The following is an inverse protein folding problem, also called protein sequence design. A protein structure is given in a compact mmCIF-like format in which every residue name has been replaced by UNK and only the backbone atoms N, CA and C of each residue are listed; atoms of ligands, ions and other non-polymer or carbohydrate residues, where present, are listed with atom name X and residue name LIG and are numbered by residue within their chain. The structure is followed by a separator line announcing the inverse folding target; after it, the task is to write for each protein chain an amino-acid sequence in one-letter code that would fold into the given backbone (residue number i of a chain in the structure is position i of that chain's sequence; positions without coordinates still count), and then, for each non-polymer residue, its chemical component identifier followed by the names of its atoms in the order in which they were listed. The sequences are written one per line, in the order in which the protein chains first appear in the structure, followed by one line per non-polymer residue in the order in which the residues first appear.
data_IF_873549012289
#
_entry.id   IF_873549012289
#
_cell.length_a   1.000
_cell.length_b   1.000
_cell.length_c   1.000
_cell.angle_alpha   90.00
_cell.angle_beta   90.00
_cell.angle_gamma   90.00
#
_symmetry.space_group_name_H-M   'P 1'
#
loop_
_entity.id
_entity.type
_entity.pdbx_description
1 polymer ?
#
# COMPACT_ATOMS: atom_id res chain seq x y z
N UNK A 1 47.54 27.76 -34.91
CA UNK A 1 48.37 27.91 -33.39
C UNK A 1 47.54 28.78 -32.73
N UNK A 2 46.66 28.45 -31.87
CA UNK A 2 45.85 29.91 -31.02
C UNK A 2 46.33 29.68 -29.36
N UNK A 3 47.34 30.38 -29.27
CA UNK A 3 47.82 30.22 -27.97
C UNK A 3 46.65 30.77 -26.60
N UNK A 4 46.74 29.58 -25.99
CA UNK A 4 45.24 29.33 -24.99
C UNK A 4 45.43 30.48 -23.64
N UNK A 5 44.60 31.53 -23.04
CA UNK A 5 44.97 32.74 -22.36
C UNK A 5 45.46 31.82 -21.04
N UNK A 6 46.59 32.69 -20.39
CA UNK A 6 47.64 31.57 -19.32
C UNK A 6 46.50 31.68 -18.15
N UNK A 7 45.60 32.15 -18.08
CA UNK A 7 44.58 32.01 -16.37
C UNK A 7 43.44 31.69 -16.66
N UNK A 8 42.19 30.84 -15.96
CA UNK A 8 40.97 30.78 -15.97
C UNK A 8 40.33 31.62 -15.67
N UNK A 9 39.33 32.71 -16.61
CA UNK A 9 38.34 33.93 -16.70
C UNK A 9 37.68 33.68 -15.36
N UNK A 10 37.30 32.82 -15.02
CA UNK A 10 36.93 32.61 -13.52
C UNK A 10 37.74 32.32 -12.19
N UNK A 11 38.02 33.28 -11.78
CA UNK A 11 39.47 33.77 -10.82
C UNK A 11 39.52 32.78 -9.66
N UNK A 12 40.31 32.46 -9.37
CA UNK A 12 40.98 31.35 -7.86
C UNK A 12 40.42 31.33 -6.72
N UNK A 13 39.16 30.54 -6.66
CA UNK A 13 38.20 30.36 -5.56
C UNK A 13 39.09 30.80 -4.00
N UNK A 14 38.15 32.37 -3.19
CA UNK A 14 38.87 32.46 -1.99
C UNK A 14 38.80 31.70 -1.06
N UNK A 15 39.39 32.08 0.18
CA UNK A 15 39.60 30.80 0.87
C UNK A 15 37.83 31.10 1.78
N UNK A 16 37.28 32.26 1.14
CA UNK A 16 35.51 32.19 1.75
C UNK A 16 34.58 31.08 0.90
N UNK A 17 35.04 31.25 -0.45
CA UNK A 17 34.82 29.83 -1.43
C UNK A 17 34.91 28.51 -0.78
N UNK A 18 36.04 28.17 -0.58
CA UNK A 18 36.71 27.05 0.31
C UNK A 18 35.60 26.38 1.31
N UNK A 19 35.17 27.40 2.47
CA UNK A 19 34.65 27.05 3.48
C UNK A 19 32.83 26.96 2.94
N UNK A 20 32.23 27.56 2.36
CA UNK A 20 30.57 26.85 1.26
C UNK A 20 31.12 25.67 1.32
N UNK A 21 32.45 24.80 0.38
CA UNK A 21 31.50 23.33 0.42
C UNK A 21 32.65 22.68 1.10
N UNK A 22 33.04 23.45 2.40
CA UNK A 22 33.81 22.52 3.08
C UNK A 22 32.58 21.39 4.01
N UNK A 23 32.98 20.00 4.15
CA UNK A 23 32.07 19.04 4.30
C UNK A 23 31.65 19.43 6.16
N UNK A 24 30.27 19.84 6.28
CA UNK A 24 29.81 20.21 7.82
C UNK A 24 30.51 18.24 8.37
N UNK A 25 30.69 18.94 9.65
CA UNK A 25 31.44 18.05 10.22
C UNK A 25 30.60 16.96 10.82
N UNK A 26 30.94 15.49 10.70
CA UNK A 26 29.30 14.55 10.74
C UNK A 26 28.92 14.26 12.29
N UNK A 27 27.68 14.47 12.74
CA UNK A 27 27.47 13.88 14.24
C UNK A 27 28.49 13.17 14.25
N UNK A 28 29.45 12.33 14.19
CA UNK A 28 30.78 11.08 14.12
C UNK A 28 31.54 11.81 14.43
N UNK A 29 32.07 12.95 13.80
CA UNK A 29 33.12 13.87 14.53
C UNK A 29 32.79 14.90 15.90
N UNK A 30 31.59 14.49 16.59
CA UNK A 30 31.78 15.50 17.60
C UNK A 30 32.53 14.81 18.94
N UNK A 31 33.21 15.56 19.25
CA UNK A 31 33.94 14.59 20.84
C UNK A 31 33.61 13.95 21.59
N UNK A 32 31.92 13.79 21.65
CA UNK A 32 31.16 13.11 22.77
C UNK A 32 31.10 12.21 21.78
N UNK A 33 31.31 11.63 20.60
CA UNK A 33 31.12 10.28 19.80
C UNK A 33 31.67 9.57 19.92
N UNK A 34 33.03 10.06 20.04
CA UNK A 34 34.58 8.88 20.25
C UNK A 34 34.27 8.24 21.60
N UNK A 35 33.90 8.83 22.13
CA UNK A 35 33.39 8.08 23.75
C UNK A 35 32.74 7.10 24.03
N UNK A 36 32.24 6.43 23.03
CA UNK A 36 31.38 5.05 22.77
C UNK A 36 32.07 4.31 22.34
N UNK A 37 33.43 4.59 21.86
CA UNK A 37 34.55 3.81 21.23
C UNK A 37 35.44 3.49 21.79
N UNK A 38 36.19 4.12 22.93
CA UNK A 38 36.54 3.81 23.58
C UNK A 38 36.70 2.62 24.66
N UNK A 39 37.72 1.59 24.80
CA UNK A 39 37.43 0.35 25.52
C UNK A 39 37.59 1.03 26.98
N UNK A 40 36.41 1.20 27.73
CA UNK A 40 35.95 1.73 29.06
C UNK A 40 36.43 0.52 30.19
N UNK A 41 36.84 0.48 30.91
CA UNK A 41 37.41 -0.48 32.28
C UNK A 41 35.98 -1.42 32.44
N UNK A 42 36.77 -2.43 32.48
CA UNK A 42 35.71 -3.75 32.63
C UNK A 42 34.43 -3.41 33.71
N UNK A 43 33.40 -2.78 33.16
CA UNK A 43 32.02 -2.54 34.63
C UNK A 43 31.99 -3.98 35.52
N UNK A 44 32.20 -3.26 36.58
CA UNK A 44 31.72 -4.47 37.67
C UNK A 44 30.72 -5.34 37.37
N UNK A 45 30.97 -6.59 37.21
CA UNK A 45 29.62 -7.36 37.08
C UNK A 45 28.18 -7.01 38.03
N UNK A 46 27.39 -6.71 37.42
CA UNK A 46 26.02 -6.42 38.40
C UNK A 46 25.84 -7.27 39.13
N UNK A 47 25.29 -6.89 40.22
CA UNK A 47 25.32 -8.00 41.41
C UNK A 47 24.00 -8.99 41.10
N UNK A 48 24.20 -9.82 41.79
CA UNK A 48 23.31 -11.17 41.35
C UNK A 48 21.93 -10.97 41.48
N UNK A 49 21.31 -10.14 41.92
CA UNK A 49 19.77 -9.84 41.91
C UNK A 49 19.38 -8.77 41.06
N UNK A 50 20.43 -8.18 40.64
CA UNK A 50 20.43 -6.92 39.96
C UNK A 50 20.44 -7.78 38.11
N UNK A 51 21.15 -8.08 37.78
CA UNK A 51 21.45 -9.18 36.93
C UNK A 51 20.28 -10.23 36.59
N UNK A 52 19.43 -11.16 37.52
CA UNK A 52 18.71 -11.46 37.47
C UNK A 52 16.77 -11.00 37.13
N UNK A 53 16.96 -9.71 37.84
CA UNK A 53 15.99 -8.77 37.77
C UNK A 53 15.73 -8.30 36.13
N UNK A 54 17.19 -7.51 35.94
CA UNK A 54 17.28 -7.15 34.19
C UNK A 54 17.03 -8.26 33.23
N UNK A 55 17.72 -9.69 33.31
CA UNK A 55 17.01 -11.07 32.52
C UNK A 55 15.58 -10.93 32.59
N UNK A 56 15.02 -10.92 33.89
CA UNK A 56 13.56 -11.05 33.72
C UNK A 56 12.55 -10.21 33.12
N UNK A 57 13.27 -8.90 33.26
CA UNK A 57 12.54 -7.81 32.16
C UNK A 57 13.18 -8.11 30.80
N UNK A 58 13.97 -8.13 30.62
CA UNK A 58 14.63 -8.24 29.13
C UNK A 58 13.45 -9.70 28.29
N UNK A 59 13.41 -10.35 28.82
CA UNK A 59 12.94 -12.17 28.88
C UNK A 59 11.33 -11.27 28.44
N UNK A 60 10.65 -10.67 29.62
CA UNK A 60 9.35 -10.39 29.45
C UNK A 60 9.42 -9.21 28.09
N UNK A 61 10.04 -8.36 28.08
CA UNK A 61 9.65 -7.26 26.99
C UNK A 61 10.20 -8.05 25.63
N UNK A 62 10.98 -8.84 25.37
CA UNK A 62 11.06 -9.90 24.23
C UNK A 62 10.10 -10.68 23.81
N UNK A 63 9.26 -11.66 25.22
CA UNK A 63 7.95 -12.12 24.99
C UNK A 63 6.89 -11.05 24.74
N UNK A 64 6.99 -9.94 24.74
CA UNK A 64 5.97 -8.92 24.42
C UNK A 64 5.91 -8.91 22.79
N UNK A 65 7.27 -8.14 22.35
CA UNK A 65 8.07 -8.34 21.30
C UNK A 65 7.23 -9.23 20.75
N UNK A 66 7.67 -10.58 20.91
CA UNK A 66 7.10 -11.86 20.09
C UNK A 66 5.92 -11.75 19.80
N UNK A 67 4.78 -11.74 21.17
CA UNK A 67 3.34 -11.42 20.77
C UNK A 67 3.08 -10.92 19.80
N UNK A 68 3.54 -9.30 19.80
CA UNK A 68 3.01 -7.90 18.92
C UNK A 68 3.23 -8.42 17.58
N UNK A 69 4.88 -8.76 17.24
CA UNK A 69 5.03 -9.45 16.21
C UNK A 69 3.95 -10.57 15.37
N UNK A 70 3.99 -11.54 16.40
CA UNK A 70 2.81 -12.98 16.09
C UNK A 70 1.72 -12.45 15.94
N UNK A 71 1.43 -11.77 16.60
CA UNK A 71 -0.36 -11.32 16.30
C UNK A 71 -0.18 -10.55 14.91
N UNK A 72 0.54 -9.41 14.57
CA UNK A 72 0.55 -8.79 13.35
C UNK A 72 1.58 -9.72 12.10
N UNK A 73 2.10 -10.96 12.21
CA UNK A 73 2.11 -12.05 11.24
C UNK A 73 0.90 -12.80 10.97
N UNK A 74 0.12 -13.22 12.48
CA UNK A 74 -1.17 -14.07 11.74
C UNK A 74 -2.22 -12.63 11.37
N UNK A 75 -2.23 -11.34 11.77
CA UNK A 75 -3.30 -10.84 10.83
C UNK A 75 -3.25 -10.73 10.05
N UNK A 76 -1.71 -10.70 8.93
CA UNK A 76 -1.03 -10.38 7.42
C UNK A 76 -1.46 -12.00 6.85
N UNK A 77 -1.40 -12.93 7.78
CA UNK A 77 -1.58 -14.44 6.94
C UNK A 77 -2.88 -14.89 6.97
N UNK A 78 -3.76 -14.12 8.00
CA UNK A 78 -5.86 -14.04 7.96
C UNK A 78 -6.15 -13.75 6.68
N UNK A 79 -5.33 -12.29 6.56
CA UNK A 79 -5.96 -10.93 5.18
C UNK A 79 -4.99 -11.20 3.99
N UNK A 80 -4.12 -11.99 4.08
CA UNK A 80 -3.25 -11.98 3.16
C UNK A 80 -3.40 -13.74 2.13
N UNK A 81 -3.69 -14.85 3.02
CA UNK A 81 -3.99 -16.10 3.02
C UNK A 81 -5.46 -16.45 1.87
N UNK A 82 -5.91 -16.39 1.02
CA UNK A 82 -6.82 -16.78 0.06
C UNK A 82 -6.32 -16.69 -1.25
N UNK A 83 -4.31 -16.24 -1.56
CA UNK A 83 -3.72 -17.12 -2.77
C UNK A 83 -4.40 -18.54 -3.33
N UNK A 84 -4.43 -18.62 -3.98
CA UNK A 84 -4.77 -20.16 -4.74
C UNK A 84 -3.60 -20.05 -5.20
N UNK A 85 -2.64 -21.17 -4.66
CA UNK A 85 -1.39 -21.91 -5.08
C UNK A 85 -1.21 -21.36 -6.54
N UNK A 86 -1.38 -20.79 -7.65
CA UNK A 86 -0.61 -20.37 -8.78
C UNK A 86 0.85 -20.51 -8.70
N UNK A 87 1.60 -21.64 -9.04
CA UNK A 87 2.87 -21.96 -8.51
C UNK A 87 3.45 -21.48 -10.34
N UNK A 88 3.88 -20.35 -10.15
CA UNK A 88 4.01 -19.85 -11.47
C UNK A 88 5.88 -20.26 -11.64
N UNK A 89 5.86 -21.56 -11.56
CA UNK A 89 7.54 -21.91 -11.83
C UNK A 89 7.94 -21.12 -13.53
N UNK A 90 8.49 -20.86 -13.33
CA UNK A 90 9.25 -19.90 -14.63
C UNK A 90 10.45 -20.76 -15.00
N UNK A 91 10.93 -21.69 -15.83
CA UNK A 91 11.75 -22.01 -16.09
C UNK A 91 13.18 -21.06 -16.37
N UNK A 92 13.68 -20.59 -15.46
CA UNK A 92 15.46 -20.24 -16.47
C UNK A 92 15.80 -20.68 -17.07
N UNK A 93 15.79 -20.53 -18.68
CA UNK A 93 16.39 -20.77 -19.40
C UNK A 93 17.74 -20.37 -19.49
N UNK A 94 18.61 -21.37 -18.37
CA UNK A 94 19.85 -21.47 -19.52
C UNK A 94 20.19 -21.89 -20.49
N UNK A 95 20.64 -21.04 -21.27
CA UNK A 95 21.22 -22.50 -22.47
C UNK A 95 22.01 -23.55 -22.32
N UNK A 96 22.32 -24.92 -21.65
CA UNK A 96 23.02 -25.60 -22.35
C UNK A 96 23.10 -25.78 -23.39
N UNK A 97 24.55 -25.85 -24.18
CA UNK A 97 25.02 -26.20 -25.50
C UNK A 97 25.13 -27.77 -24.88
N UNK A 98 24.95 -28.80 -26.43
CA UNK A 98 24.99 -29.96 -26.49
C UNK A 98 24.17 -30.83 -26.21
N UNK A 99 23.17 -31.18 -26.99
CA UNK A 99 22.35 -32.59 -26.76
C UNK A 99 22.18 -32.97 -28.23
N UNK A 100 22.68 -34.28 -28.72
CA UNK A 100 22.63 -35.13 -29.84
C UNK A 100 20.75 -35.66 -30.11
N UNK A 101 20.93 -35.44 -31.58
CA UNK A 101 19.96 -35.52 -32.17
C UNK A 101 19.30 -37.00 -32.12
N UNK A 102 17.84 -37.17 -31.73
CA UNK A 102 17.24 -38.62 -32.12
C UNK A 102 16.73 -38.87 -30.75
N UNK A 103 15.42 -38.09 -30.24
CA UNK A 103 14.28 -38.80 -29.70
C UNK A 103 13.00 -37.54 -29.64
N UNK A 104 12.04 -38.14 -30.13
CA UNK A 104 10.67 -37.14 -29.76
C UNK A 104 10.54 -36.64 -28.67
N UNK A 105 11.02 -34.89 -28.52
CA UNK A 105 10.47 -34.64 -27.33
C UNK A 105 8.80 -34.44 -27.16
N UNK A 106 8.27 -35.24 -25.72
CA UNK A 106 7.07 -35.12 -25.85
C UNK A 106 6.86 -33.24 -25.93
N UNK A 107 5.42 -33.35 -26.90
CA UNK A 107 5.03 -31.56 -26.70
C UNK A 107 4.10 -31.32 -25.76
N UNK A 108 4.87 -30.09 -25.27
CA UNK A 108 4.21 -29.94 -23.80
C UNK A 108 3.20 -29.50 -23.82
N UNK A 109 2.16 -29.79 -22.75
CA UNK A 109 0.96 -29.58 -22.54
C UNK A 109 0.08 -27.94 -23.28
N UNK A 110 -0.72 -28.24 -24.02
CA UNK A 110 -0.55 -26.81 -24.26
C UNK A 110 -1.01 -25.49 -22.97
N UNK A 111 -0.05 -24.51 -23.26
CA UNK A 111 -0.01 -23.39 -22.42
C UNK A 111 -1.57 -22.97 -22.11
N UNK A 112 -1.97 -23.10 -21.20
CA UNK A 112 -3.22 -22.63 -20.28
C UNK A 112 -2.90 -21.26 -21.12
N UNK A 113 -3.38 -20.32 -21.93
CA UNK A 113 -3.56 -19.28 -21.93
C UNK A 113 -3.80 -18.37 -20.66
N UNK A 114 -2.97 -17.31 -20.69
CA UNK A 114 -3.33 -16.38 -19.55
C UNK A 114 -4.24 -15.69 -20.04
N UNK A 115 -5.23 -15.23 -18.89
CA UNK A 115 -6.46 -14.25 -19.94
C UNK A 115 -5.15 -13.11 -20.13
N UNK A 116 -6.13 -12.47 -21.42
CA UNK A 116 -5.36 -11.64 -21.68
C UNK A 116 -5.81 -10.23 -20.89
N UNK A 117 -5.01 -9.12 -20.65
CA UNK A 117 -5.69 -7.49 -19.69
C UNK A 117 -7.03 -7.12 -20.21
N UNK A 118 -7.22 -7.42 -21.50
CA UNK A 118 -8.50 -6.89 -22.11
C UNK A 118 -9.70 -8.02 -21.37
N UNK A 119 -9.43 -9.39 -21.81
CA UNK A 119 -10.69 -10.31 -21.19
C UNK A 119 -11.29 -10.33 -19.59
N UNK A 120 -9.88 -9.57 -19.08
CA UNK A 120 -10.78 -8.95 -17.52
C UNK A 120 -11.24 -7.79 -17.26
N UNK A 121 -11.35 -7.32 -18.54
CA UNK A 121 -12.99 -6.11 -18.54
C UNK A 121 -13.82 -6.27 -19.48
N UNK A 122 -13.86 -7.48 -19.90
CA UNK A 122 -15.24 -8.05 -20.78
C UNK A 122 -15.65 -9.02 -19.98
N UNK A 123 -16.61 -8.81 -18.57
CA UNK A 123 -17.01 -9.44 -17.78
C UNK A 123 -17.93 -10.50 -18.33
N UNK A 124 -18.32 -11.27 -17.49
CA UNK A 124 -19.20 -12.83 -18.29
C UNK A 124 -20.16 -12.46 -17.46
N UNK A 125 -21.81 -12.58 -18.11
CA UNK A 125 -22.81 -12.62 -17.25
C UNK A 125 -22.82 -13.89 -16.63
N UNK A 126 -22.44 -13.44 -15.12
CA UNK A 126 -22.49 -13.87 -13.80
C UNK A 126 -23.95 -13.85 -12.20
N UNK A 127 -24.74 -14.91 -12.49
CA UNK A 127 -26.07 -14.12 -11.54
C UNK A 127 -25.06 -14.36 -9.80
N UNK A 128 -25.54 -12.93 -9.53
CA UNK A 128 -25.25 -12.47 -8.38
C UNK A 128 -25.34 -13.50 -6.63
N UNK A 129 -24.50 -13.60 -5.90
CA UNK A 129 -24.45 -14.38 -5.15
C UNK A 129 -24.14 -14.11 -3.81
N UNK A 130 -25.12 -13.58 -2.83
CA UNK A 130 -24.61 -13.42 -1.38
C UNK A 130 -23.25 -14.02 -0.90
N UNK A 131 -22.20 -13.34 -0.26
CA UNK A 131 -21.23 -14.40 0.21
C UNK A 131 -21.36 -13.78 2.15
N UNK A 132 -21.39 -14.65 2.66
CA UNK A 132 -21.11 -14.12 4.35
C UNK A 132 -19.77 -14.28 4.41
N UNK A 133 -19.22 -12.91 4.66
CA UNK A 133 -17.99 -13.01 5.69
C UNK A 133 -17.78 -13.36 6.97
N UNK A 134 -16.56 -14.05 7.07
CA UNK A 134 -16.28 -14.78 8.85
C UNK A 134 -16.60 -14.36 9.58
N UNK A 135 -17.07 -14.67 10.75
CA UNK A 135 -17.07 -13.81 11.96
C UNK A 135 -15.73 -12.94 12.57
N UNK A 136 -14.96 -14.12 12.22
CA UNK A 136 -13.34 -13.23 12.91
C UNK A 136 -13.06 -12.16 11.77
N UNK A 137 -13.06 -11.87 10.44
CA UNK A 137 -12.76 -10.92 10.43
C UNK A 137 -13.63 -9.97 9.93
N UNK A 138 -15.07 -10.26 10.27
CA UNK A 138 -16.01 -8.88 10.34
C UNK A 138 -15.44 -8.16 11.97
N UNK A 139 -15.38 -9.14 13.04
CA UNK A 139 -15.00 -8.25 14.06
C UNK A 139 -13.77 -7.62 14.43
N UNK A 140 -12.75 -7.92 13.44
CA UNK A 140 -11.50 -7.47 12.96
C UNK A 140 -11.44 -5.92 12.49
N UNK A 141 -12.07 -6.15 10.85
CA UNK A 141 -12.66 -4.99 10.30
C UNK A 141 -13.30 -3.85 11.76
N UNK A 142 -14.44 -4.39 11.74
CA UNK A 142 -15.50 -3.36 13.38
C UNK A 142 -14.38 -2.90 13.73
N UNK A 143 -12.92 -3.33 14.18
CA UNK A 143 -12.44 -2.75 15.95
C UNK A 143 -11.65 -1.80 14.85
N UNK A 144 -11.46 -1.85 14.07
CA UNK A 144 -10.53 -0.57 13.21
C UNK A 144 -11.04 0.33 13.07
N UNK A 145 -12.09 0.05 12.10
CA UNK A 145 -13.50 1.11 12.18
C UNK A 145 -14.59 1.75 13.59
N UNK A 146 -14.34 1.47 14.54
CA UNK A 146 -14.49 2.18 15.93
C UNK A 146 -13.79 2.61 16.54
N UNK A 147 -12.37 2.26 16.53
CA UNK A 147 -11.27 3.33 15.97
C UNK A 147 -11.33 4.59 15.42
N UNK A 148 -11.37 4.66 13.89
CA UNK A 148 -11.55 5.69 13.19
C UNK A 148 -12.56 6.50 13.38
N UNK A 149 -14.20 5.67 13.78
CA UNK A 149 -15.26 6.52 13.79
C UNK A 149 -15.03 7.48 15.39
N UNK A 150 -14.43 6.96 16.36
CA UNK A 150 -14.36 7.30 17.78
C UNK A 150 -13.33 8.85 17.44
N UNK A 151 -12.58 8.60 16.60
CA UNK A 151 -11.22 9.77 16.46
C UNK A 151 -12.01 10.38 15.80
N UNK A 152 -12.65 10.51 14.95
CA UNK A 152 -13.69 11.42 14.01
C UNK A 152 -14.24 12.05 14.61
N UNK A 153 -15.53 11.16 15.40
CA UNK A 153 -16.59 12.14 16.17
C UNK A 153 -15.74 13.10 17.02
N UNK A 154 -14.78 13.27 17.83
CA UNK A 154 -13.74 13.71 18.82
C UNK A 154 -13.34 15.51 17.45
N UNK A 155 -12.54 14.66 16.61
CA UNK A 155 -11.38 15.79 15.98
C UNK A 155 -11.96 15.89 14.73
N UNK A 156 -13.14 15.15 14.56
CA UNK A 156 -13.42 15.43 12.64
C UNK A 156 -14.71 15.34 12.54
N UNK A 157 -15.94 16.02 13.29
CA UNK A 157 -17.18 15.64 13.22
C UNK A 157 -17.85 15.81 12.24
N UNK A 158 -17.34 16.87 11.38
CA UNK A 158 -17.59 16.90 10.25
C UNK A 158 -17.64 15.79 9.12
N UNK A 159 -16.45 15.56 8.81
CA UNK A 159 -16.10 14.03 8.52
C UNK A 159 -17.16 12.82 8.57
N UNK A 160 -17.23 12.84 10.49
CA UNK A 160 -17.56 12.19 10.48
C UNK A 160 -19.11 11.52 10.01
N UNK A 161 -20.07 12.90 10.01
CA UNK A 161 -21.36 12.58 9.30
C UNK A 161 -21.23 12.38 7.89
N UNK A 162 -20.50 12.20 7.02
CA UNK A 162 -19.97 11.79 5.67
C UNK A 162 -19.87 10.24 5.84
N UNK A 163 -19.51 9.17 6.97
CA UNK A 163 -19.87 7.93 6.95
C UNK A 163 -20.98 7.18 6.12
N UNK A 164 -20.60 6.28 5.09
CA UNK A 164 -22.38 5.73 4.71
C UNK A 164 -22.35 5.25 5.78
N UNK A 165 -23.85 5.12 5.28
CA UNK A 165 -24.91 3.71 6.41
C UNK A 165 -24.15 2.22 6.02
N UNK A 166 -24.71 0.94 6.90
CA UNK A 166 -23.73 -0.02 6.12
C UNK A 166 -24.61 -0.40 5.58
N UNK A 167 -23.66 -1.07 4.04
CA UNK A 167 -23.83 -1.09 2.77
C UNK A 167 -25.05 -2.55 2.54
N UNK A 168 -25.93 -2.51 1.93
CA UNK A 168 -26.03 -3.78 0.77
C UNK A 168 -25.62 -5.06 0.42
N UNK A 169 -25.85 -6.23 1.44
CA UNK A 169 -25.22 -7.24 0.47
C UNK A 169 -25.57 -7.81 -0.52
N UNK A 170 -26.59 -7.49 -1.21
CA UNK A 170 -27.21 -8.02 -2.24
C UNK A 170 -26.84 -6.86 -3.37
N UNK A 171 -26.09 -5.52 -3.04
CA UNK A 171 -25.59 -4.85 -3.78
C UNK A 171 -24.29 -5.38 -4.31
N UNK A 172 -23.43 -5.74 -2.71
CA UNK A 172 -22.32 -6.12 -3.32
C UNK A 172 -21.65 -7.29 -3.90
N UNK A 173 -23.07 -7.88 -3.70
CA UNK A 173 -23.11 -9.17 -4.91
C UNK A 173 -23.24 -8.89 -6.29
N UNK A 174 -23.99 -8.15 -6.43
CA UNK A 174 -24.39 -7.64 -7.94
C UNK A 174 -23.21 -6.90 -8.28
N UNK A 175 -22.33 -6.12 -7.74
CA UNK A 175 -20.92 -5.83 -7.89
C UNK A 175 -20.07 -6.84 -8.31
N UNK A 176 -19.95 -7.47 -7.45
CA UNK A 176 -19.23 -8.51 -7.86
C UNK A 176 -19.55 -9.33 -8.97
N UNK A 177 -20.38 -9.77 -9.00
CA UNK A 177 -21.32 -10.51 -10.53
C UNK A 177 -21.05 -9.11 -11.58
N UNK A 178 -21.17 -7.99 -11.44
CA UNK A 178 -20.73 -7.25 -12.72
C UNK A 178 -19.52 -7.45 -13.50
N UNK A 179 -18.63 -6.84 -11.97
CA UNK A 179 -17.21 -6.98 -12.58
C UNK A 179 -16.22 -8.25 -12.80
N UNK A 180 -17.10 -9.52 -12.42
CA UNK A 180 -16.95 -11.00 -12.99
C UNK A 180 -15.27 -11.26 -11.37
N UNK A 181 -15.60 -9.67 -10.49
CA UNK A 181 -14.32 -10.09 -9.44
C UNK A 181 -15.07 -9.77 -8.26
N UNK A 182 -14.19 -10.46 -6.99
CA UNK A 182 -14.71 -11.12 -5.85
C UNK A 182 -13.60 -9.76 -4.96
N UNK A 183 -14.78 -9.64 -3.96
CA UNK A 183 -14.11 -8.48 -3.20
C UNK A 183 -13.36 -9.51 -2.41
N UNK A 184 -12.47 -8.57 -1.91
CA UNK A 184 -11.69 -9.20 -0.69
C UNK A 184 -12.58 -9.22 0.53
N UNK A 185 -12.18 -10.19 1.45
CA UNK A 185 -13.35 -10.33 3.08
C UNK A 185 -13.20 -8.98 4.02
N UNK A 186 -12.34 -8.30 3.72
CA UNK A 186 -12.05 -7.89 4.80
C UNK A 186 -12.99 -5.79 3.91
N UNK A 187 -12.48 -5.72 2.44
CA UNK A 187 -13.15 -5.10 1.98
C UNK A 187 -14.74 -4.85 2.00
N UNK A 188 -15.30 -6.48 2.04
CA UNK A 188 -16.64 -6.43 2.03
C UNK A 188 -17.23 -6.48 3.23
N UNK A 189 -16.55 -6.86 4.15
CA UNK A 189 -16.85 -6.48 5.48
C UNK A 189 -16.46 -4.80 6.25
N UNK A 190 -16.14 -3.99 5.23
CA UNK A 190 -16.14 -2.72 5.26
C UNK A 190 -16.86 -1.97 5.12
N UNK A 191 -17.57 -2.23 3.77
CA UNK A 191 -18.85 -1.53 3.06
C UNK A 191 -20.19 -2.54 3.52
N UNK A 192 -20.47 -3.38 4.66
CA UNK A 192 -20.98 -3.65 4.96
C UNK A 192 -21.22 -3.46 6.43
N UNK A 193 -20.24 -2.27 6.81
CA UNK A 193 -20.65 -1.27 8.03
C UNK A 193 -20.79 0.15 7.37
N UNK A 194 -20.06 0.33 6.20
CA UNK A 194 -19.95 1.97 5.95
C UNK A 194 -19.70 1.58 4.24
N UNK A 195 -20.72 2.08 3.65
CA UNK A 195 -21.21 2.50 2.68
C UNK A 195 -20.24 3.06 1.16
N UNK A 196 -19.05 2.89 1.72
CA UNK A 196 -18.09 4.31 1.24
C UNK A 196 -18.62 5.27 2.35
N UNK A 197 -18.31 6.66 1.49
CA UNK A 197 -18.81 7.59 1.92
C UNK A 197 -19.69 8.55 1.18
N UNK A 198 -20.34 9.73 1.93
CA UNK A 198 -21.53 10.36 0.91
C UNK A 198 -20.49 11.83 1.00
N UNK A 199 -21.10 12.57 -0.12
CA UNK A 199 -20.59 13.64 -0.38
C UNK A 199 -21.68 15.05 -0.07
N UNK A 200 -21.36 15.44 0.86
CA UNK A 200 -22.12 16.54 1.65
C UNK A 200 -21.59 17.60 0.64
N UNK A 201 -22.91 19.04 0.20
CA UNK A 201 -22.64 20.43 -0.03
C UNK A 201 -21.27 20.93 0.25
N UNK A 202 -21.50 21.01 1.62
CA UNK A 202 -20.44 21.62 2.22
C UNK A 202 -18.93 20.87 3.14
N UNK A 203 -18.80 19.84 2.82
CA UNK A 203 -17.48 19.50 2.87
C UNK A 203 -16.90 18.05 2.69
N UNK A 204 -15.37 17.66 2.49
CA UNK A 204 -14.80 16.53 1.67
C UNK A 204 -15.51 15.00 2.17
N UNK A 205 -15.77 14.31 2.11
CA UNK A 205 -16.24 12.97 2.53
C UNK A 205 -14.82 12.31 2.69
N UNK A 206 -15.21 11.00 3.40
CA UNK A 206 -14.63 10.72 4.63
C UNK A 206 -13.52 9.89 3.25
N UNK A 207 -12.39 9.38 3.65
CA UNK A 207 -11.44 8.89 2.25
C UNK A 207 -10.03 8.50 3.06
N UNK A 208 -9.29 7.71 2.15
CA UNK A 208 -7.85 6.97 2.84
C UNK A 208 -6.79 7.79 2.10
N UNK A 209 -5.67 8.32 2.30
CA UNK A 209 -4.68 9.22 1.73
C UNK A 209 -5.11 9.89 0.92
N UNK A 210 -6.09 10.41 0.77
CA UNK A 210 -6.59 11.70 -0.30
C UNK A 210 -7.42 11.45 -1.16
N UNK A 211 -7.75 10.27 -0.98
CA UNK A 211 -8.91 9.49 -1.87
C UNK A 211 -10.25 9.55 -0.74
N UNK A 212 -11.59 10.03 -1.77
CA UNK A 212 -12.86 9.72 -0.96
C UNK A 212 -13.02 8.26 -1.38
N UNK A 213 -13.55 7.40 -0.27
CA UNK A 213 -13.81 6.06 -0.04
C UNK A 213 -15.64 6.02 -0.53
N UNK A 214 -15.35 5.04 -1.62
CA UNK A 214 -16.15 4.76 -2.56
C UNK A 214 -17.35 4.06 -2.04
N UNK A 215 -19.22 3.92 -2.64
CA UNK A 215 -19.76 3.27 -1.84
C UNK A 215 -19.77 2.19 -3.08
N UNK A 216 -20.41 1.39 -3.09
CA UNK A 216 -20.51 -0.17 -3.86
C UNK A 216 -20.54 0.18 -5.16
N UNK A 217 -21.79 1.08 -5.66
CA UNK A 217 -22.11 1.80 -6.90
C UNK A 217 -21.55 2.20 -7.19
N UNK A 218 -20.57 3.30 -6.88
CA UNK A 218 -19.30 4.02 -7.20
C UNK A 218 -18.05 2.89 -7.60
N UNK A 219 -18.17 2.51 -6.77
CA UNK A 219 -17.09 0.58 -7.10
C UNK A 219 -17.17 0.61 -8.23
N UNK A 220 -18.43 0.04 -8.85
CA UNK A 220 -19.02 -0.20 -9.99
C UNK A 220 -18.65 0.57 -11.40
N UNK A 221 -19.07 1.35 -10.77
CA UNK A 221 -19.02 2.77 -12.04
C UNK A 221 -18.12 3.24 -12.12
N UNK A 222 -16.72 3.33 -11.59
CA UNK A 222 -15.26 3.62 -11.97
C UNK A 222 -14.97 3.10 -12.43
N UNK A 223 -15.17 1.38 -11.90
CA UNK A 223 -14.13 0.14 -12.48
C UNK A 223 -14.79 0.00 -14.09
N UNK A 224 -15.92 0.20 -14.32
CA UNK A 224 -16.66 0.60 -15.33
C UNK A 224 -15.81 1.46 -16.81
N UNK A 225 -15.72 2.75 -15.97
CA UNK A 225 -15.05 3.82 -16.41
C UNK A 225 -13.78 3.51 -16.90
N UNK A 226 -13.11 2.77 -16.06
CA UNK A 226 -11.38 2.64 -16.25
C UNK A 226 -11.58 1.73 -17.18
N UNK A 227 -12.08 0.65 -17.23
CA UNK A 227 -12.03 -0.45 -18.24
C UNK A 227 -12.24 -0.09 -19.85
N UNK A 228 -13.17 1.24 -19.87
CA UNK A 228 -13.62 1.61 -20.93
C UNK A 228 -12.36 2.82 -21.44
N UNK A 229 -11.58 2.71 -20.97
CA UNK A 229 -10.66 3.87 -21.20
C UNK A 229 -9.52 3.00 -21.80
N UNK A 230 -9.26 1.74 -20.91
CA UNK A 230 -7.89 0.74 -21.45
C UNK A 230 -8.15 0.02 -22.67
N UNK A 231 -9.58 0.30 -22.80
CA UNK A 231 -10.37 -0.22 -24.32
C UNK A 231 -10.12 0.35 -25.20
N UNK A 232 -9.59 1.66 -25.23
CA UNK A 232 -9.58 2.18 -26.25
C UNK A 232 -8.04 2.74 -26.66
N UNK A 233 -7.05 2.10 -25.76
CA UNK A 233 -5.85 1.77 -26.23
C UNK A 233 -5.20 0.56 -26.77
N UNK A 234 -6.05 0.08 -28.06
CA UNK A 234 -5.72 -0.69 -28.66
C UNK A 234 -4.09 -1.02 -29.58
N UNK A 235 -3.13 -0.24 -29.02
CA UNK A 235 -2.01 0.37 -29.83
C UNK A 235 -0.56 0.09 -29.68
N UNK A 236 -0.61 -1.46 -28.75
CA UNK A 236 0.79 -2.28 -28.36
C UNK A 236 -0.07 -3.55 -28.76
N UNK A 237 0.11 -4.46 -30.09
CA UNK A 237 0.19 -6.03 -30.05
C UNK A 237 0.99 -6.50 -28.98
N UNK A 238 0.91 -6.64 -27.94
CA UNK A 238 1.82 -7.31 -26.56
C UNK A 238 1.14 -8.39 -25.41
N UNK A 239 1.96 -9.25 -24.97
CA UNK A 239 1.32 -9.57 -24.03
C UNK A 239 1.64 -8.93 -22.45
N UNK A 240 0.03 -8.34 -22.23
CA UNK A 240 0.07 -7.18 -21.24
C UNK A 240 0.25 -8.57 -19.84
N UNK A 241 0.91 -8.15 -18.99
CA UNK A 241 1.12 -8.80 -17.88
C UNK A 241 0.09 -7.88 -16.52
N UNK A 242 -0.48 -8.61 -15.62
CA UNK A 242 -1.60 -7.70 -14.67
C UNK A 242 -0.50 -6.89 -13.41
N UNK A 243 -0.59 -5.92 -13.23
CA UNK A 243 0.03 -4.93 -12.80
C UNK A 243 1.57 -4.48 -13.61
N UNK A 244 1.39 -4.75 -14.84
CA UNK A 244 2.66 -3.63 -15.63
C UNK A 244 1.83 -2.72 -15.91
N UNK A 245 0.75 -3.12 -16.45
CA UNK A 245 -0.65 -2.03 -16.89
C UNK A 245 -0.97 -0.81 -16.43
N UNK A 246 -1.39 0.23 -16.32
CA UNK A 246 -1.83 1.50 -15.94
C UNK A 246 -3.30 1.03 -14.93
N UNK A 247 -3.70 -0.11 -15.75
CA UNK A 247 -4.99 -0.40 -15.54
C UNK A 247 -4.96 -2.45 -15.84
N UNK A 248 -5.97 -2.85 -14.96
CA UNK A 248 -6.45 -4.47 -15.56
C UNK A 248 -7.87 -4.63 -14.43
N UNK A 249 -8.93 -5.10 -15.35
CA UNK A 249 -9.76 -5.55 -15.12
C UNK A 249 -10.58 -6.53 -13.23
N UNK A 250 -9.03 -7.40 -13.06
CA UNK A 250 -8.78 -7.50 -12.05
C UNK A 250 -8.97 -6.63 -10.46
N UNK A 251 -8.56 -5.23 -10.96
CA UNK A 251 -8.11 -4.25 -9.82
C UNK A 251 -9.46 -3.99 -9.49
N UNK A 252 -9.62 -3.65 -8.08
CA UNK A 252 -10.87 -3.04 -7.38
C UNK A 252 -10.77 -1.12 -6.91
N UNK A 253 -11.35 -0.56 -7.73
CA UNK A 253 -11.02 0.48 -7.55
C UNK A 253 -11.94 1.02 -5.93
N UNK A 254 -11.56 1.90 -4.96
CA UNK A 254 -12.55 1.44 -4.02
C UNK A 254 -12.20 3.35 -3.18
N UNK A 255 -10.99 3.97 -3.92
CA UNK A 255 -11.02 5.05 -3.72
C UNK A 255 -11.07 6.32 -4.34
N UNK A 256 -11.25 6.99 -5.07
CA UNK A 256 -10.99 7.83 -5.76
C UNK A 256 -11.14 9.58 -5.57
N UNK A 257 -9.79 9.96 -6.00
CA UNK A 257 -9.66 12.23 -5.63
C UNK A 257 -10.37 12.95 -6.57
N UNK A 258 -11.59 12.38 -7.33
CA UNK A 258 -12.19 13.11 -8.03
C UNK A 258 -11.27 13.67 -9.45
N UNK A 259 -10.09 13.52 -9.66
CA UNK A 259 -9.47 14.21 -10.88
C UNK A 259 -8.83 13.31 -11.35
N UNK A 260 -8.76 12.11 -11.20
CA UNK A 260 -9.13 10.62 -12.05
C UNK A 260 -7.69 8.98 -11.13
N UNK A 261 -7.20 10.04 -10.39
CA UNK A 261 -6.41 9.25 -9.29
C UNK A 261 -7.51 8.36 -8.87
N UNK A 262 -7.05 6.99 -8.45
CA UNK A 262 -7.70 5.64 -7.71
C UNK A 262 -6.85 5.14 -6.78
N UNK A 263 -7.17 4.69 -5.46
CA UNK A 263 -6.68 3.35 -4.85
C UNK A 263 -7.30 2.50 -5.23
N UNK A 264 -6.93 1.31 -5.28
CA UNK A 264 -7.03 0.13 -5.88
C UNK A 264 -6.66 -1.15 -5.48
N UNK A 265 -7.82 -2.11 -5.00
CA UNK A 265 -7.37 -3.74 -4.27
C UNK A 265 -7.37 -4.38 -5.65
N UNK A 266 -5.85 -4.90 -5.76
CA UNK A 266 -5.93 -6.54 -6.74
C UNK A 266 -6.55 -7.54 -6.19
N UNK A 267 -7.47 -7.95 -6.84
CA UNK A 267 -8.19 -9.24 -6.15
C UNK A 267 -7.70 -10.39 -5.81
N UNK A 268 -6.61 -11.14 -6.61
CA UNK A 268 -5.92 -11.85 -6.33
C UNK A 268 -5.01 -11.60 -5.35
N UNK A 269 -3.80 -10.48 -5.29
CA UNK A 269 -2.80 -10.41 -4.34
C UNK A 269 -3.32 -9.68 -3.06
N UNK A 270 -4.58 -8.86 -3.21
CA UNK A 270 -5.00 -8.39 -2.15
C UNK A 270 -4.38 -6.90 -1.44
N UNK A 271 -3.53 -6.49 -1.80
CA UNK A 271 -2.20 -5.60 -1.57
C UNK A 271 -3.24 -4.33 -2.19
N UNK A 272 -2.50 -3.27 -1.48
CA UNK A 272 -3.81 -1.67 -2.03
C UNK A 272 -2.68 -1.18 -2.99
N UNK A 273 -2.71 -0.68 -3.97
CA UNK A 273 -2.44 -0.16 -4.86
C UNK A 273 -2.87 1.67 -5.18
N UNK A 274 -2.39 2.19 -6.15
CA UNK A 274 -2.68 3.62 -6.98
C UNK A 274 -2.84 3.48 -7.82
N UNK A 275 -3.56 4.24 -8.63
CA UNK A 275 -3.21 4.19 -10.24
C UNK A 275 -3.52 5.70 -10.85
N UNK A 276 -2.89 6.50 -11.26
CA UNK A 276 -2.93 8.05 -11.62
C UNK A 276 -3.76 7.99 -13.10
N UNK A 277 -4.00 9.41 -13.61
CA UNK A 277 -4.49 9.93 -14.19
C UNK A 277 -3.73 9.46 -15.73
N UNK A 278 -2.34 10.01 -14.76
CA UNK A 278 -1.03 10.15 -16.17
C UNK A 278 -0.74 8.46 -16.86
N UNK A 279 -1.11 7.16 -16.58
CA UNK A 279 -0.99 5.70 -16.80
C UNK A 279 -0.03 5.24 -16.43
N UNK A 280 0.35 5.82 -14.58
CA UNK A 280 0.93 5.10 -13.75
C UNK A 280 -0.05 4.38 -12.84
N UNK A 281 0.66 3.09 -12.54
CA UNK A 281 -0.16 2.16 -11.31
C UNK A 281 0.88 1.73 -10.34
N UNK A 282 0.60 1.84 -9.11
CA UNK A 282 2.01 1.31 -8.12
C UNK A 282 1.10 0.76 -7.03
N UNK A 283 2.04 -0.67 -6.33
CA UNK A 283 1.18 -1.08 -5.28
C UNK A 283 1.91 -0.92 -3.87
N UNK A 284 2.27 0.69 -3.69
CA UNK A 284 2.97 1.21 -3.03
C UNK A 284 2.61 2.32 -2.55
N UNK A 285 0.72 2.85 -2.22
CA UNK A 285 0.79 4.15 -1.61
C UNK A 285 0.96 4.52 -1.02
N UNK A 286 1.33 5.99 -1.11
CA UNK A 286 2.42 6.55 -0.34
C UNK A 286 3.90 6.12 0.07
N UNK A 287 4.40 5.56 -0.70
CA UNK A 287 5.71 4.67 -0.98
C UNK A 287 5.49 3.70 -0.04
N UNK A 288 5.00 3.20 0.76
CA UNK A 288 4.90 1.85 1.33
C UNK A 288 4.05 0.67 1.44
N UNK A 289 4.31 -0.29 0.61
CA UNK A 289 3.51 -1.52 0.96
C UNK A 289 2.52 -1.47 1.83
N UNK A 290 0.98 -1.56 1.57
CA UNK A 290 -0.20 -2.27 2.30
C UNK A 290 -0.79 -3.40 1.44
N UNK A 291 -0.41 -4.54 2.35
CA UNK A 291 -1.15 -5.74 2.03
C UNK A 291 -2.47 -6.29 2.38
N UNK A 292 -3.13 -5.94 2.56
CA UNK A 292 -4.45 -5.38 2.52
C UNK A 292 -5.57 -4.53 3.07
N UNK A 293 -6.76 -4.36 2.03
CA UNK A 293 -7.63 -3.74 2.83
C UNK A 293 -7.56 -3.48 4.57
N UNK A 294 -7.76 -4.50 5.22
CA UNK A 294 -7.94 -4.55 6.68
C UNK A 294 -6.37 -3.91 6.88
N UNK A 295 -5.22 -4.09 6.88
CA UNK A 295 -3.75 -3.14 7.25
C UNK A 295 -4.33 -1.58 6.41
N UNK A 296 -4.75 -1.34 5.73
CA UNK A 296 -5.28 -0.07 5.17
C UNK A 296 -6.01 0.41 6.54
N UNK A 297 -6.82 -0.04 6.81
CA UNK A 297 -7.95 0.43 7.82
C UNK A 297 -7.63 0.57 9.86
N UNK A 298 -6.53 -0.53 9.72
CA UNK A 298 -5.45 -0.38 10.89
C UNK A 298 -4.50 0.61 11.04
N UNK A 299 -3.62 0.65 9.57
CA UNK A 299 -2.61 2.06 9.86
C UNK A 299 -3.47 3.45 9.61
N UNK A 300 -4.81 3.51 9.39
CA UNK A 300 -5.01 4.93 9.53
C UNK A 300 -5.88 4.83 10.84
N UNK A 301 -6.16 3.81 11.50
CA UNK A 301 -6.83 4.02 13.12
C UNK A 301 -5.14 4.10 13.59
N UNK A 302 -3.83 3.67 13.43
CA UNK A 302 -2.95 4.02 14.25
C UNK A 302 -2.50 5.42 13.99
N UNK A 303 -2.69 5.89 12.52
CA UNK A 303 -2.12 6.94 12.19
C UNK A 303 -3.15 8.25 13.08
N UNK A 304 -3.99 8.19 13.09
CA UNK A 304 -4.91 9.39 13.67
C UNK A 304 -4.78 9.14 15.11
N UNK A 305 -4.83 7.83 15.87
CA UNK A 305 -4.47 8.08 17.39
C UNK A 305 -3.51 8.40 17.67
N UNK A 306 -2.35 8.16 17.24
CA UNK A 306 -1.03 8.45 17.41
C UNK A 306 -0.61 9.56 16.55
N UNK A 307 -1.10 10.08 15.61
CA UNK A 307 -0.58 11.14 15.02
C UNK A 307 0.53 11.01 14.30
N UNK A 308 0.50 10.12 14.02
CA UNK A 308 1.36 9.02 13.06
C UNK A 308 1.30 9.20 11.27
N UNK A 309 1.88 8.41 10.70
CA UNK A 309 1.53 9.03 8.70
C UNK A 309 1.32 7.52 8.20
N UNK A 310 1.09 7.22 7.36
CA UNK A 310 1.28 6.33 6.60
C UNK A 310 1.96 6.19 4.99
N UNK A 311 3.15 5.95 5.03
CA UNK A 311 4.05 6.79 3.80
C UNK A 311 4.43 8.03 4.51
N UNK A 312 4.27 9.23 3.38
CA UNK A 312 4.00 10.39 3.58
C UNK A 312 2.80 10.99 3.71
N UNK A 313 1.76 10.02 3.36
CA UNK A 313 0.20 10.45 4.01
C UNK A 313 -0.04 10.93 5.72
N UNK A 314 -0.09 12.24 5.89
CA UNK A 314 -0.52 12.34 7.27
C UNK A 314 -2.03 12.81 7.73
N UNK A 315 -2.37 12.22 8.53
CA UNK A 315 -4.11 12.48 9.09
C UNK A 315 -4.18 13.57 9.76
N UNK A 316 -4.75 14.56 9.32
CA UNK A 316 -4.72 16.19 9.99
C UNK A 316 -6.20 16.58 10.33
N UNK A 317 -6.63 16.87 11.23
CA UNK A 317 -8.20 17.43 11.97
C UNK A 317 -7.45 18.91 11.83
N UNK A 318 -8.71 19.30 10.59
CA UNK A 318 -8.79 20.55 10.25
C UNK A 318 -10.31 21.23 10.39
N UNK A 319 -10.62 22.29 10.85
CA UNK A 319 -11.87 22.79 10.70
C UNK A 319 -12.96 21.86 11.16
N UNK A 320 -13.06 20.51 11.63
CA UNK A 320 -13.45 19.89 12.13
C UNK A 320 -14.16 18.49 10.60
N UNK A 321 -13.04 18.62 10.14
CA UNK A 321 -12.78 17.68 9.18
C UNK A 321 -11.34 16.94 8.98
N UNK A 322 -11.03 15.97 8.08
CA UNK A 322 -10.35 15.11 7.93
C UNK A 322 -9.62 15.68 6.75
N UNK A 323 -8.16 15.84 7.34
CA UNK A 323 -7.19 16.04 5.77
C UNK A 323 -6.18 15.29 5.59
N UNK A 324 -5.71 15.14 4.81
CA UNK A 324 -4.59 14.14 4.33
C UNK A 324 -3.67 15.20 3.75
N UNK A 325 -2.36 15.07 4.30
CA UNK A 325 -1.40 16.00 3.64
C UNK A 325 -0.06 14.94 3.30
N UNK A 326 0.12 15.26 2.25
CA UNK A 326 1.61 14.67 1.64
C UNK A 326 2.66 15.28 2.50
N UNK A 327 3.66 14.68 3.16
CA UNK A 327 4.70 14.85 3.05
C UNK A 327 5.62 15.65 2.36
N UNK A 328 5.98 16.61 2.50
CA UNK A 328 7.00 17.48 1.74
C UNK A 328 7.86 16.29 1.05
N UNK A 329 7.95 15.81 -0.40
CA UNK A 329 9.10 15.11 -0.56
C UNK A 329 10.70 15.76 -0.73
N UNK A 330 11.28 15.12 0.20
CA UNK A 330 12.24 16.09 0.33
C UNK A 330 13.15 16.13 -0.81
N UNK A 331 13.78 17.51 -1.19
CA UNK A 331 14.23 17.46 -3.12
C UNK A 331 15.09 16.09 -3.39
N UNK A 332 15.01 15.97 -4.22
CA UNK A 332 15.60 14.77 -4.92
C UNK A 332 17.85 15.32 -4.88
N UNK A 333 17.86 14.16 -3.93
CA UNK A 333 19.75 14.18 -4.24
C UNK A 333 20.30 14.29 -5.23
#
# INVERSE_FOLDING_TARGET
MEQWPPAPILGTPTAADLSRFAARPSVLDRPGFIKFFEPGEPRKPLEEPVRRRLVRWGMAGFALFLLVVGTQVLENMVFAKETATVVHEYPFIGYPADVPNGDSLPQPAPYEKLPSADEDCAPRSAEPRVRKVSTKVTRAVNRQWRRIETWLKTNAPTTYRTLGEPGDAEAIAAAEAYMSVRFPNDLRASLLRHDGSVFPEDSWPFGFLGHANLNVREIRDEWSSLCAVDGEDEGEEGFSLPRQEWWDGRMIPFAADGSGDNLVIDSLMRDVGQTDHEGTMSFTPGEVPIRSYYALLKRTADAMENGGSIGHWKPRAVGGELAWDAAETPPSR
#
